data_IF_116756407829
#
_entry.id   IF_116756407829
#
_cell.length_a   1.000
_cell.length_b   1.000
_cell.length_c   1.000
_cell.angle_alpha   90.00
_cell.angle_beta   90.00
_cell.angle_gamma   90.00
#
_symmetry.space_group_name_H-M   'P 1'
#
loop_
_entity.id
_entity.type
_entity.pdbx_description
1 polymer ?
#
# COMPACT_ATOMS: atom_id res chain seq x y z
N UNK A 1 3.50 -14.48 -2.14
CA UNK A 1 4.44 -15.68 -1.67
C UNK A 1 3.85 -15.62 -0.16
N UNK A 2 4.11 -14.48 1.23
CA UNK A 2 2.92 -15.00 2.09
C UNK A 2 1.74 -15.27 1.90
N UNK A 3 0.84 -14.72 1.28
CA UNK A 3 -0.45 -15.37 1.18
C UNK A 3 -0.54 -17.14 1.21
N UNK A 4 0.53 -17.59 0.39
CA UNK A 4 0.50 -19.48 -0.06
C UNK A 4 1.22 -19.85 1.06
N UNK A 5 2.45 -19.23 1.34
CA UNK A 5 3.37 -19.88 1.95
C UNK A 5 3.99 -18.54 3.15
N UNK A 6 3.71 -18.64 4.20
CA UNK A 6 3.80 -17.67 5.19
C UNK A 6 5.18 -17.90 5.76
N UNK A 7 5.89 -18.96 6.17
CA UNK A 7 6.95 -19.70 6.44
C UNK A 7 8.38 -19.37 5.41
N UNK A 8 7.95 -19.56 3.99
CA UNK A 8 8.62 -19.25 3.09
C UNK A 8 8.91 -17.61 3.41
N UNK A 9 7.86 -16.67 3.17
CA UNK A 9 8.16 -15.26 3.59
C UNK A 9 8.80 -14.67 5.02
N UNK A 10 8.59 -15.34 5.92
CA UNK A 10 9.57 -15.22 6.85
C UNK A 10 10.88 -15.23 6.88
N UNK A 11 11.24 -16.64 6.01
CA UNK A 11 12.80 -16.84 5.68
C UNK A 11 13.60 -16.13 4.56
N UNK A 12 12.76 -15.31 4.15
CA UNK A 12 13.45 -14.40 3.25
C UNK A 12 12.92 -12.87 3.93
N UNK A 13 13.10 -12.84 5.18
CA UNK A 13 12.36 -11.71 5.85
C UNK A 13 11.80 -10.65 5.22
N UNK A 14 10.87 -11.27 4.31
CA UNK A 14 9.87 -10.16 4.00
C UNK A 14 8.64 -10.53 5.01
N UNK A 15 8.52 -11.01 5.53
CA UNK A 15 7.29 -10.84 6.68
C UNK A 15 8.13 -11.29 8.11
N UNK A 16 7.28 -11.21 9.28
CA UNK A 16 7.86 -11.12 10.73
C UNK A 16 7.11 -12.50 11.05
N UNK A 17 7.96 -12.82 12.06
CA UNK A 17 7.50 -14.16 12.66
C UNK A 17 6.65 -14.70 13.59
N UNK A 18 6.03 -15.60 13.57
CA UNK A 18 4.73 -15.94 14.90
C UNK A 18 4.99 -15.44 16.00
N UNK A 19 6.22 -15.24 16.61
CA UNK A 19 6.39 -14.55 17.96
C UNK A 19 6.72 -13.37 18.13
N UNK A 20 6.50 -12.76 16.83
CA UNK A 20 6.40 -11.03 16.99
C UNK A 20 5.21 -10.82 16.88
N UNK A 21 4.30 -10.85 15.94
CA UNK A 21 2.97 -10.75 15.19
C UNK A 21 1.59 -11.74 16.08
N UNK A 22 1.59 -12.72 16.04
CA UNK A 22 1.22 -13.89 16.84
C UNK A 22 -0.26 -14.08 15.52
N UNK A 23 -1.05 -15.30 15.87
CA UNK A 23 -1.93 -15.51 14.37
C UNK A 23 -2.72 -14.40 14.59
N UNK A 24 -3.16 -13.61 14.86
CA UNK A 24 -3.52 -12.88 14.94
C UNK A 24 -2.99 -11.66 13.74
N UNK A 25 -2.24 -11.14 13.97
CA UNK A 25 -1.19 -10.85 13.13
C UNK A 25 -0.95 -11.21 12.01
N UNK A 26 -0.42 -12.48 11.99
CA UNK A 26 -0.28 -13.58 10.47
C UNK A 26 -1.17 -13.53 9.80
N UNK A 27 -2.86 -13.72 10.21
CA UNK A 27 -4.15 -13.55 9.77
C UNK A 27 -4.31 -12.24 8.83
N UNK A 28 -3.88 -10.61 9.87
CA UNK A 28 -3.82 -9.50 9.63
C UNK A 28 -3.11 -9.53 8.37
N UNK A 29 -1.96 -9.82 7.89
CA UNK A 29 -0.48 -9.65 6.90
C UNK A 29 -0.98 -10.97 5.74
N UNK A 30 -2.20 -11.69 6.36
CA UNK A 30 -1.89 -12.37 4.81
C UNK A 30 -3.78 -11.43 4.29
N UNK A 31 -4.29 -10.83 5.09
CA UNK A 31 -5.19 -10.58 4.04
C UNK A 31 -5.04 -9.31 3.81
N UNK A 32 -4.19 -8.38 4.16
CA UNK A 32 -3.71 -7.50 3.32
C UNK A 32 -2.88 -7.63 2.13
N UNK A 33 -1.91 -8.97 2.26
CA UNK A 33 -1.16 -9.19 1.30
C UNK A 33 -1.97 -9.80 0.09
N UNK A 34 -3.81 -10.40 0.36
CA UNK A 34 -4.40 -10.47 -0.45
C UNK A 34 -4.90 -9.63 -1.08
N UNK A 35 -5.54 -8.64 -0.36
CA UNK A 35 -5.87 -7.01 -1.11
C UNK A 35 -5.08 -6.45 -1.97
N UNK A 36 -3.69 -6.42 -1.60
CA UNK A 36 -2.75 -6.01 -2.26
C UNK A 36 -3.01 -6.42 -3.75
N UNK A 37 -3.01 -7.53 -4.01
CA UNK A 37 -2.35 -8.83 -4.77
C UNK A 37 -3.52 -8.71 -5.69
N UNK A 38 -4.95 -8.56 -5.19
CA UNK A 38 -6.34 -8.39 -6.19
C UNK A 38 -6.89 -7.09 -6.19
N UNK A 39 -6.11 -6.22 -6.32
CA UNK A 39 -6.77 -5.05 -5.78
C UNK A 39 -5.53 -4.11 -6.13
N UNK A 40 -4.85 -3.34 -4.95
CA UNK A 40 -3.60 -2.30 -5.17
C UNK A 40 -2.83 -2.70 -6.21
N UNK A 41 -2.52 -4.07 -6.50
CA UNK A 41 -0.93 -4.29 -7.14
C UNK A 41 -1.47 -3.58 -9.25
N UNK A 42 -3.05 -4.64 -9.56
CA UNK A 42 -3.53 -4.23 -10.74
C UNK A 42 -4.11 -3.16 -11.28
N UNK A 43 -4.52 -2.04 -9.74
CA UNK A 43 -4.99 -0.80 -9.70
C UNK A 43 -3.72 0.00 -9.93
N UNK A 44 -2.60 -0.33 -10.03
CA UNK A 44 -1.26 0.24 -10.09
C UNK A 44 -0.85 0.08 -11.18
N UNK A 45 -1.17 -1.36 -11.84
CA UNK A 45 -0.17 -1.53 -12.86
C UNK A 45 -1.19 -0.58 -14.00
N UNK A 46 -2.38 -0.70 -13.83
CA UNK A 46 -4.20 -0.24 -14.23
C UNK A 46 -3.45 1.35 -15.24
N UNK A 47 -2.75 2.37 -13.76
CA UNK A 47 -2.63 3.93 -13.64
C UNK A 47 -1.63 4.03 -14.36
N UNK A 48 -0.55 2.92 -14.19
CA UNK A 48 0.93 3.80 -15.34
C UNK A 48 0.49 3.48 -16.62
N UNK A 49 0.25 2.18 -17.03
CA UNK A 49 0.12 1.89 -18.50
C UNK A 49 -1.47 2.87 -19.02
N UNK A 50 -2.14 3.44 -18.42
CA UNK A 50 -2.53 4.23 -18.67
C UNK A 50 -2.22 5.89 -18.51
N UNK A 51 -1.69 6.13 -17.94
CA UNK A 51 -1.03 7.25 -17.40
C UNK A 51 0.21 7.62 -18.80
N UNK A 52 1.17 6.65 -19.00
CA UNK A 52 1.88 6.03 -20.66
C UNK A 52 1.48 6.25 -21.72
N UNK A 53 -0.05 5.83 -21.73
CA UNK A 53 -0.72 6.45 -22.80
C UNK A 53 -1.69 7.30 -23.06
N UNK A 54 -1.85 8.31 -21.94
CA UNK A 54 -2.25 9.60 -21.36
C UNK A 54 -3.74 9.18 -21.33
N UNK A 55 -4.50 8.01 -21.28
CA UNK A 55 -5.78 7.55 -21.33
C UNK A 55 -6.18 8.71 -19.78
N UNK A 56 -7.70 8.76 -20.31
CA UNK A 56 -8.55 9.92 -18.88
C UNK A 56 -8.92 8.84 -17.66
N UNK A 57 -9.10 7.29 -17.82
CA UNK A 57 -9.17 6.59 -16.98
C UNK A 57 -8.10 6.34 -15.69
N UNK A 58 -6.61 6.77 -16.39
CA UNK A 58 -5.79 6.31 -15.55
C UNK A 58 -6.05 7.80 -14.24
N UNK A 59 -6.86 8.85 -14.72
CA UNK A 59 -6.61 9.60 -13.21
C UNK A 59 -7.91 9.12 -12.22
N UNK A 60 -8.67 8.47 -13.00
CA UNK A 60 -9.78 7.52 -11.66
C UNK A 60 -8.53 6.58 -11.21
N UNK A 61 -7.64 5.82 -11.63
CA UNK A 61 -7.07 4.22 -11.15
C UNK A 61 -5.86 5.41 -10.13
N UNK A 62 -5.26 6.52 -10.80
CA UNK A 62 -4.58 6.93 -9.98
C UNK A 62 -5.47 7.38 -8.61
N UNK A 63 -5.93 8.03 -8.23
CA UNK A 63 -7.03 8.52 -7.19
C UNK A 63 -7.12 7.26 -6.67
N UNK A 64 -7.71 6.11 -6.56
CA UNK A 64 -7.87 5.02 -6.02
C UNK A 64 -6.56 4.46 -5.31
N UNK A 65 -5.58 4.74 -6.10
CA UNK A 65 -4.24 4.08 -5.84
C UNK A 65 -3.63 4.80 -4.97
N UNK A 66 -3.59 6.12 -5.15
CA UNK A 66 -3.48 7.25 -4.34
C UNK A 66 -4.05 7.48 -2.94
N UNK A 67 -5.76 7.13 -2.84
CA UNK A 67 -6.03 7.23 -1.48
C UNK A 67 -5.86 5.62 -1.13
N UNK A 68 -5.55 4.02 -1.63
CA UNK A 68 -5.60 3.19 -0.81
C UNK A 68 -3.56 3.35 -0.12
N UNK A 69 -2.68 4.40 -1.19
CA UNK A 69 -1.84 4.76 -0.30
C UNK A 69 -1.75 5.06 0.96
N UNK A 70 -2.47 6.58 1.12
CA UNK A 70 -2.75 7.03 2.56
C UNK A 70 -3.42 6.21 2.88
N UNK A 71 -4.33 5.55 2.92
CA UNK A 71 -5.55 5.04 3.88
C UNK A 71 -4.60 4.14 5.02
N UNK A 72 -3.91 3.14 3.97
CA UNK A 72 -3.18 2.10 4.28
C UNK A 72 -2.13 1.83 5.15
N UNK A 73 -1.40 3.27 4.63
CA UNK A 73 -0.36 4.13 5.57
C UNK A 73 -0.41 4.35 6.95
N UNK A 74 -1.81 5.29 7.32
CA UNK A 74 -2.04 5.54 8.64
C UNK A 74 -2.98 4.62 9.42
N UNK A 75 -3.26 3.57 8.30
CA UNK A 75 -4.09 2.07 9.57
C UNK A 75 -2.46 1.80 10.06
N UNK A 76 -1.78 1.12 9.20
CA UNK A 76 -0.93 0.76 9.46
C UNK A 76 0.41 1.43 10.78
N UNK A 77 0.44 2.47 10.77
CA UNK A 77 0.95 3.69 11.77
C UNK A 77 0.05 3.46 12.96
N UNK A 78 -1.14 3.81 12.72
CA UNK A 78 -2.25 3.47 14.20
C UNK A 78 -2.14 2.30 14.56
N UNK A 79 -2.06 0.96 13.61
CA UNK A 79 -2.01 -0.60 14.14
C UNK A 79 -0.95 -0.49 15.06
N UNK A 80 0.21 -0.05 14.41
CA UNK A 80 1.34 -0.88 15.09
C UNK A 80 1.75 -0.03 16.45
N UNK A 81 1.14 1.36 16.69
CA UNK A 81 1.16 1.63 17.78
C UNK A 81 0.22 1.09 18.59
N UNK A 82 -1.07 1.01 18.68
CA UNK A 82 -2.31 0.24 18.95
C UNK A 82 -1.91 -1.46 19.71
N UNK A 83 -1.35 -2.02 18.73
CA UNK A 83 -0.82 -3.58 18.95
C UNK A 83 0.17 -3.88 19.70
N UNK A 84 1.11 -2.74 20.16
CA UNK A 84 2.23 -2.73 21.03
C UNK A 84 1.90 -3.12 22.38
N UNK A 85 0.57 -2.79 22.69
CA UNK A 85 -0.50 -2.85 24.25
C UNK A 85 -1.26 -3.94 24.37
N UNK A 86 -1.49 -5.21 22.75
CA UNK A 86 -1.85 -6.32 22.89
C UNK A 86 -1.06 -7.44 23.37
N UNK A 87 -1.59 -8.12 24.32
CA UNK A 87 -0.57 -9.51 24.63
C UNK A 87 -0.63 -10.66 23.39
N UNK A 88 0.61 -10.79 23.40
CA UNK A 88 1.53 -11.73 22.28
C UNK A 88 1.12 -10.91 21.19
N UNK A 89 1.85 -9.97 20.92
CA UNK A 89 1.98 -8.55 19.95
C UNK A 89 3.27 -8.23 20.60
N UNK A 90 4.36 -8.81 20.30
CA UNK A 90 5.54 -8.50 20.65
C UNK A 90 6.63 -7.63 19.60
N UNK A 91 6.23 -7.46 18.39
CA UNK A 91 6.45 -6.43 17.32
C UNK A 91 6.85 -5.31 18.00
N UNK A 92 8.18 -4.37 17.90
CA UNK A 92 8.35 -2.93 18.19
C UNK A 92 8.48 -2.72 16.88
N UNK A 93 7.91 -1.84 16.31
CA UNK A 93 7.87 -1.06 14.76
C UNK A 93 9.47 -0.37 14.71
N UNK A 94 10.32 -0.77 13.94
CA UNK A 94 11.78 0.07 13.68
C UNK A 94 11.65 1.11 12.94
N UNK A 95 12.43 2.24 13.07
CA UNK A 95 12.56 3.50 11.95
C UNK A 95 12.45 2.60 10.59
N UNK A 96 13.04 2.14 9.55
CA UNK A 96 12.50 1.60 8.67
C UNK A 96 11.03 1.38 8.33
N UNK A 97 9.85 0.63 9.46
CA UNK A 97 8.73 0.85 9.03
C UNK A 97 8.37 2.32 8.99
N UNK A 98 8.15 3.48 9.47
CA UNK A 98 8.13 4.57 9.78
C UNK A 98 8.87 5.18 8.38
N UNK A 99 9.86 4.67 8.03
CA UNK A 99 10.19 5.63 6.52
C UNK A 99 9.09 4.61 5.69
N UNK A 100 9.22 3.81 5.11
CA UNK A 100 8.22 2.98 4.55
C UNK A 100 6.81 3.40 4.61
N UNK A 101 6.36 3.55 5.41
CA UNK A 101 5.24 4.05 5.46
C UNK A 101 5.02 5.43 5.48
N UNK A 102 5.98 6.47 5.37
CA UNK A 102 6.38 7.87 4.72
C UNK A 102 6.27 7.98 3.94
N UNK A 103 7.03 6.90 2.48
CA UNK A 103 7.38 6.99 1.44
C UNK A 103 5.89 6.88 0.78
N UNK A 104 5.10 5.34 1.15
CA UNK A 104 3.56 5.84 0.54
C UNK A 104 2.72 6.85 0.78
N UNK A 105 2.65 7.26 1.85
CA UNK A 105 1.81 8.62 2.32
C UNK A 105 2.39 9.31 1.64
N UNK A 106 3.31 10.14 1.32
CA UNK A 106 3.98 11.18 0.59
C UNK A 106 3.53 10.77 -0.77
N UNK A 107 4.07 9.63 -1.52
CA UNK A 107 3.56 9.47 -2.78
C UNK A 107 1.79 9.44 -2.84
N UNK A 108 1.31 9.06 -2.34
CA UNK A 108 -0.40 9.13 -2.21
C UNK A 108 -0.56 10.08 -1.93
N UNK A 109 -0.21 11.15 -1.22
CA UNK A 109 -0.76 12.88 -1.42
C UNK A 109 0.25 13.29 -2.85
N UNK A 110 1.29 12.94 -3.06
CA UNK A 110 1.70 13.48 -4.00
C UNK A 110 0.87 13.33 -5.29
N UNK A 111 0.81 11.79 -5.80
CA UNK A 111 -0.71 11.04 -6.67
C UNK A 111 -2.07 12.42 -6.66
N UNK A 112 -2.58 12.69 -5.70
CA UNK A 112 -3.58 13.77 -5.84
C UNK A 112 -3.39 14.60 -6.13
N UNK A 113 -2.41 15.54 -5.26
CA UNK A 113 -1.74 16.81 -5.92
C UNK A 113 -1.54 16.81 -7.54
N UNK A 114 -0.44 15.58 -8.10
CA UNK A 114 -0.87 15.23 -9.93
C UNK A 114 -2.21 15.61 -10.40
N UNK A 115 -2.89 14.75 -10.06
CA UNK A 115 -4.28 14.95 -10.29
C UNK A 115 -4.79 16.50 -10.24
N UNK A 116 -4.63 17.05 -9.39
CA UNK A 116 -5.36 18.41 -9.36
C UNK A 116 -4.24 19.55 -10.47
N UNK A 117 -3.38 19.01 -10.10
CA UNK A 117 -2.81 20.16 -10.98
C UNK A 117 -2.08 19.66 -12.46
N UNK A 118 -2.28 18.58 -12.76
CA UNK A 118 -1.48 18.45 -14.05
C UNK A 118 -3.08 17.45 -14.75
N UNK A 119 -3.65 16.73 -14.10
CA UNK A 119 -5.38 15.99 -14.87
C UNK A 119 -5.62 16.64 -15.82
N UNK A 120 -6.30 17.78 -16.33
CA UNK A 120 -7.09 18.35 -17.24
C UNK A 120 -5.91 18.38 -18.36
N UNK A 121 -4.50 18.89 -18.24
CA UNK A 121 -4.00 19.15 -18.83
C UNK A 121 -3.13 17.52 -19.86
N UNK A 122 -3.49 16.06 -18.96
CA UNK A 122 -3.51 15.25 -19.43
C UNK A 122 -4.78 14.82 -20.80
N UNK A 123 -5.80 15.44 -20.37
CA UNK A 123 -7.28 15.15 -21.31
C UNK A 123 -7.18 16.24 -22.55
N UNK A 124 -6.69 17.23 -22.06
CA UNK A 124 -6.70 18.35 -23.24
C UNK A 124 -5.75 17.89 -24.44
N UNK A 125 -4.90 17.01 -24.38
CA UNK A 125 -3.96 16.44 -25.17
C UNK A 125 -4.60 15.42 -26.48
N UNK A 126 -5.45 14.92 -25.78
CA UNK A 126 -6.42 13.60 -26.44
C UNK A 126 -7.41 14.24 -27.29
N UNK A 127 -8.05 15.28 -27.29
CA UNK A 127 -9.14 15.60 -28.29
C UNK A 127 -8.77 16.41 -29.40
N UNK A 128 -7.95 16.51 -29.75
CA UNK A 128 -7.32 16.10 -31.01
C UNK A 128 -6.94 14.89 -31.88
#
# INVERSE_FOLDING_TARGET
MAIFDYDFAVSTGLQESYEKVSDFGIIFNKAFGFADTLTYIPLMIITFFGLWFRKRWALVTLAGVSGISIYWTLTCIYFMNAASAVKGFTLVPGVPYYILMGIYFITGIWGLIYLIVRGERLLAQNSK
#
